data_IF_868133290299
#
_entry.id   IF_868133290299
#
_cell.length_a   1.000
_cell.length_b   1.000
_cell.length_c   1.000
_cell.angle_alpha   90.00
_cell.angle_beta   90.00
_cell.angle_gamma   90.00
#
_symmetry.space_group_name_H-M   'P 1'
#
loop_
_entity.id
_entity.type
_entity.pdbx_description
1 polymer ?
#
# COMPACT_ATOMS: atom_id res chain seq x y z
N UNK A 1 -18.78 -6.42 10.70
CA UNK A 1 -19.56 -6.17 9.74
C UNK A 1 -19.32 -6.84 8.30
N UNK A 2 -19.98 -7.60 7.63
CA UNK A 2 -19.47 -8.46 5.97
C UNK A 2 -19.70 -6.52 5.63
N UNK A 3 -18.90 -5.78 4.89
CA UNK A 3 -19.14 -4.59 4.03
C UNK A 3 -19.32 -4.90 2.85
N UNK A 4 -19.08 -6.26 1.89
CA UNK A 4 -19.28 -6.52 0.44
C UNK A 4 -19.67 -8.01 0.13
N UNK A 5 -20.11 -8.24 -0.53
CA UNK A 5 -20.57 -9.73 -0.99
C UNK A 5 -19.96 -10.05 -2.28
N UNK A 6 -18.59 -10.34 -1.85
CA UNK A 6 -18.15 -11.08 -3.16
C UNK A 6 -18.94 -11.61 -4.33
N UNK A 7 -19.57 -12.40 -3.84
CA UNK A 7 -20.46 -13.06 -5.22
C UNK A 7 -21.68 -12.31 -6.16
N UNK A 8 -21.94 -11.65 -5.52
CA UNK A 8 -23.16 -10.58 -6.00
C UNK A 8 -22.83 -8.97 -5.98
N UNK A 9 -22.01 -8.51 -5.33
CA UNK A 9 -21.63 -7.06 -5.59
C UNK A 9 -20.19 -6.76 -5.46
N UNK A 10 -19.44 -6.12 -6.10
CA UNK A 10 -17.87 -5.30 -6.73
C UNK A 10 -17.86 -3.98 -5.82
N UNK A 11 -16.91 -4.67 -4.65
CA UNK A 11 -16.60 -3.44 -3.61
C UNK A 11 -15.37 -2.11 -4.61
N UNK A 12 -15.64 -0.60 -3.85
CA UNK A 12 -15.21 0.02 -4.70
C UNK A 12 -13.72 -0.12 -4.28
N UNK A 13 -12.86 -0.75 -3.61
CA UNK A 13 -11.53 -1.02 -3.63
C UNK A 13 -11.12 -1.87 -5.06
N UNK A 14 -11.45 -2.73 -5.51
CA UNK A 14 -11.15 -3.72 -6.46
C UNK A 14 -11.41 -3.05 -7.69
N UNK A 15 -12.37 -2.11 -8.04
CA UNK A 15 -12.75 -1.22 -9.42
C UNK A 15 -11.67 -0.76 -9.72
N UNK A 16 -10.48 -0.15 -9.09
CA UNK A 16 -9.19 0.00 -10.01
C UNK A 16 -8.64 -0.97 -10.59
N UNK A 17 -8.49 -2.00 -10.19
CA UNK A 17 -8.13 -3.17 -11.18
C UNK A 17 -8.81 -3.52 -12.37
N UNK A 18 -9.80 -3.41 -12.03
CA UNK A 18 -11.42 -3.59 -12.95
C UNK A 18 -11.03 -2.49 -14.15
N UNK A 19 -10.66 -1.23 -13.98
CA UNK A 19 -10.55 -0.22 -15.27
C UNK A 19 -9.25 -0.12 -15.90
N UNK A 20 -8.12 -0.23 -14.73
CA UNK A 20 -7.16 -0.45 -15.24
C UNK A 20 -6.52 -1.39 -16.07
N UNK A 21 -7.11 -2.81 -15.68
CA UNK A 21 -6.93 -4.01 -16.12
C UNK A 21 -5.44 -4.76 -14.75
N UNK A 22 -4.97 -4.07 -14.19
CA UNK A 22 -4.10 -4.68 -12.91
C UNK A 22 -3.74 -3.13 -12.26
N UNK A 23 -3.59 -3.56 -11.01
CA UNK A 23 -2.88 -2.84 -9.46
C UNK A 23 -1.98 -3.19 -8.69
N UNK A 24 -0.96 -3.53 -8.36
CA UNK A 24 0.36 -3.76 -7.49
C UNK A 24 -0.38 -4.84 -6.87
N UNK A 25 -1.71 -5.01 -6.23
CA UNK A 25 -2.36 -5.88 -5.83
C UNK A 25 -3.01 -7.58 -6.19
N UNK A 26 -3.32 -6.69 -7.50
CA UNK A 26 -4.64 -7.59 -8.10
C UNK A 26 -4.80 -7.10 -9.88
N UNK A 27 -5.24 -8.05 -10.41
CA UNK A 27 -5.72 -8.31 -11.65
C UNK A 27 -7.02 -8.17 -11.88
N UNK A 28 -7.39 -7.87 -12.78
CA UNK A 28 -9.00 -7.79 -13.42
C UNK A 28 -9.33 -9.49 -13.46
N UNK A 29 -8.55 -10.20 -14.00
CA UNK A 29 -8.81 -11.43 -13.69
C UNK A 29 -8.46 -12.32 -12.45
N UNK A 30 -7.90 -11.81 -11.81
CA UNK A 30 -7.78 -12.79 -10.28
C UNK A 30 -9.09 -12.17 -9.78
N UNK A 31 -9.58 -10.60 -9.82
CA UNK A 31 -10.75 -10.47 -8.85
C UNK A 31 -11.85 -11.28 -9.63
N UNK A 32 -12.04 -11.09 -11.08
CA UNK A 32 -13.14 -12.39 -11.53
C UNK A 32 -12.84 -13.75 -10.68
N UNK A 33 -11.72 -14.52 -10.66
CA UNK A 33 -11.67 -15.62 -10.18
C UNK A 33 -12.27 -15.67 -9.13
N UNK A 34 -11.96 -14.61 -8.15
CA UNK A 34 -12.59 -14.25 -6.57
C UNK A 34 -13.66 -14.73 -6.59
N UNK A 35 -14.49 -13.80 -7.39
CA UNK A 35 -16.15 -13.70 -7.10
C UNK A 35 -16.59 -15.04 -8.13
N UNK A 36 -16.32 -15.68 -8.60
CA UNK A 36 -16.55 -16.73 -9.27
C UNK A 36 -16.54 -18.26 -7.82
N UNK A 37 -15.23 -18.13 -7.60
CA UNK A 37 -14.83 -18.85 -6.34
C UNK A 37 -15.79 -18.81 -5.31
N UNK A 38 -16.41 -17.37 -5.14
CA UNK A 38 -17.50 -17.09 -3.96
C UNK A 38 -18.73 -17.22 -4.58
N UNK A 39 -19.12 -17.14 -5.71
CA UNK A 39 -20.48 -18.00 -6.25
C UNK A 39 -20.67 -19.43 -6.51
N UNK A 40 -19.42 -19.97 -6.24
CA UNK A 40 -19.18 -21.37 -6.30
C UNK A 40 -19.08 -21.87 -4.84
N UNK A 41 -19.39 -20.79 -3.55
CA UNK A 41 -19.26 -21.30 -2.63
C UNK A 41 -17.98 -21.93 -2.00
N UNK A 42 -16.87 -21.08 -2.43
CA UNK A 42 -15.03 -21.32 -2.18
C UNK A 42 -15.10 -20.35 -1.51
N UNK A 43 -14.67 -20.58 -0.17
CA UNK A 43 -14.31 -19.23 0.55
C UNK A 43 -12.75 -18.95 0.10
N UNK A 44 -12.48 -18.20 -0.10
CA UNK A 44 -11.14 -17.95 -0.26
C UNK A 44 -10.03 -17.67 0.95
N UNK A 45 -8.92 -18.65 0.95
CA UNK A 45 -8.19 -18.30 1.47
C UNK A 45 -7.10 -16.81 2.01
N UNK A 46 -7.19 -16.69 2.88
CA UNK A 46 -6.31 -15.15 3.23
C UNK A 46 -4.98 -16.30 3.69
N UNK A 47 -4.36 -15.93 2.43
CA UNK A 47 -2.60 -16.65 2.34
C UNK A 47 -1.91 -15.50 3.29
N UNK A 48 -2.33 -15.10 4.26
CA UNK A 48 -1.64 -13.71 4.95
C UNK A 48 -0.31 -12.70 4.25
N UNK A 49 -0.78 -12.43 3.03
CA UNK A 49 0.40 -11.88 2.03
C UNK A 49 -0.36 -10.30 2.60
N UNK A 50 0.32 -9.64 2.90
CA UNK A 50 -0.04 -7.97 3.15
C UNK A 50 -0.48 -7.96 4.10
N UNK A 51 -0.58 -8.97 4.84
CA UNK A 51 -1.06 -8.99 6.75
C UNK A 51 -0.52 -7.85 7.89
N UNK A 52 0.90 -7.55 7.65
CA UNK A 52 1.16 -6.60 8.44
C UNK A 52 0.76 -4.78 7.94
N UNK A 53 0.49 -5.14 6.50
CA UNK A 53 -0.02 -4.15 5.70
C UNK A 53 -0.88 -3.67 6.04
N UNK A 54 -2.41 -4.72 5.96
CA UNK A 54 -3.34 -4.54 6.31
C UNK A 54 -3.75 -4.21 8.11
N UNK A 55 -3.18 -4.97 9.00
CA UNK A 55 -2.79 -4.40 10.12
C UNK A 55 -2.90 -3.09 10.77
N UNK A 56 -1.80 -2.24 10.12
CA UNK A 56 -1.18 -1.22 10.31
C UNK A 56 -2.21 -0.18 9.86
N UNK A 57 -3.04 -0.19 8.51
CA UNK A 57 -3.91 0.31 7.82
C UNK A 57 -4.81 0.50 8.89
N UNK A 58 -5.78 -0.89 9.40
CA UNK A 58 -6.39 -0.66 10.40
C UNK A 58 -6.52 0.13 11.66
N UNK A 59 -5.09 -0.12 12.55
CA UNK A 59 -4.88 0.54 13.41
C UNK A 59 -4.03 2.02 13.29
N UNK A 60 -3.87 2.70 12.26
CA UNK A 60 -4.10 4.15 12.06
C UNK A 60 -5.36 4.72 11.75
N UNK A 61 -5.95 3.91 11.07
CA UNK A 61 -7.41 4.82 10.00
C UNK A 61 -8.09 5.41 11.45
N UNK A 62 -8.36 5.31 12.43
CA UNK A 62 -9.02 6.14 13.15
C UNK A 62 -8.40 7.41 13.40
N UNK A 63 -6.83 7.63 13.85
CA UNK A 63 -5.68 8.47 14.45
C UNK A 63 -5.87 9.10 12.86
N UNK A 64 -5.62 8.82 12.39
CA UNK A 64 -5.45 9.73 10.52
C UNK A 64 -6.99 9.93 10.34
N UNK A 65 -8.20 9.38 10.16
CA UNK A 65 -9.52 10.09 10.57
C UNK A 65 -10.04 11.56 11.16
N UNK A 66 -9.59 11.31 12.55
CA UNK A 66 -9.46 11.98 13.27
C UNK A 66 -8.06 13.55 12.80
N UNK A 67 -7.21 13.23 12.19
CA UNK A 67 -6.24 14.05 11.75
C UNK A 67 -6.46 15.21 10.72
N UNK A 68 -7.32 13.79 9.34
CA UNK A 68 -8.22 14.73 8.65
C UNK A 68 -9.08 15.37 8.65
N UNK A 69 -9.98 14.85 9.89
CA UNK A 69 -10.77 15.98 10.37
C UNK A 69 -10.07 17.79 11.08
N UNK A 70 -9.67 17.52 11.59
CA UNK A 70 -8.75 18.45 12.76
C UNK A 70 -8.52 19.61 10.84
N UNK A 71 -7.57 19.14 10.16
CA UNK A 71 -7.06 19.70 9.14
C UNK A 71 -7.75 20.20 8.33
N UNK A 72 -8.87 19.67 8.09
CA UNK A 72 -10.24 20.15 7.16
C UNK A 72 -10.72 21.43 8.00
N UNK A 73 -11.06 21.12 9.38
CA UNK A 73 -11.51 21.85 10.20
C UNK A 73 -10.72 23.54 9.92
N UNK A 74 -9.90 23.38 9.80
CA UNK A 74 -8.88 24.66 10.10
C UNK A 74 -8.37 25.06 9.01
N UNK A 75 -8.96 24.82 7.79
CA UNK A 75 -9.30 25.34 6.46
C UNK A 75 -10.65 25.60 6.26
N UNK A 76 -11.64 26.02 7.37
CA UNK A 76 -12.80 26.39 7.49
C UNK A 76 -12.62 28.21 7.75
N UNK A 77 -13.96 28.57 7.38
CA UNK A 77 -13.78 30.30 8.00
C UNK A 77 -14.24 30.27 8.97
N UNK A 78 -14.93 31.12 10.11
CA UNK A 78 -15.20 31.03 11.11
C UNK A 78 -16.57 30.50 11.08
N UNK A 79 -17.04 31.23 10.52
CA UNK A 79 -18.73 31.00 9.88
C UNK A 79 -19.22 29.03 9.08
N UNK A 80 -18.07 28.72 8.72
CA UNK A 80 -18.22 27.61 8.18
C UNK A 80 -17.44 26.42 8.87
N UNK A 81 -18.37 25.13 9.14
CA UNK A 81 -18.02 23.63 9.95
C UNK A 81 -17.27 22.81 9.05
N UNK A 82 -16.62 21.45 8.79
CA UNK A 82 -16.22 20.48 8.10
C UNK A 82 -16.60 19.43 9.06
N UNK A 83 -17.86 18.68 9.56
CA UNK A 83 -18.10 17.64 10.35
C UNK A 83 -17.64 16.45 10.07
N UNK A 84 -17.18 15.89 10.53
CA UNK A 84 -16.76 14.10 10.43
C UNK A 84 -17.93 13.36 10.58
N UNK A 85 -18.16 12.62 9.80
CA UNK A 85 -19.37 11.36 10.72
C UNK A 85 -18.72 9.97 10.51
N UNK A 86 -19.15 9.10 11.18
CA UNK A 86 -18.24 7.83 11.16
C UNK A 86 -19.63 6.87 10.13
N UNK A 87 -19.27 6.39 8.88
CA UNK A 87 -20.21 5.89 8.41
C UNK A 87 -21.01 4.55 8.84
N UNK A 88 -22.41 4.16 9.23
CA UNK A 88 -22.82 3.46 9.18
C UNK A 88 -23.03 2.07 8.53
N UNK A 89 -23.61 2.05 7.04
CA UNK A 89 -23.54 1.37 6.23
C UNK A 89 -22.95 1.20 5.25
N UNK A 90 -22.54 0.76 4.49
CA UNK A 90 -22.32 0.66 2.82
C UNK A 90 -22.98 1.07 1.76
N UNK A 91 -22.88 1.92 1.05
CA UNK A 91 -23.43 2.45 -0.04
C UNK A 91 -23.80 1.64 -1.16
N UNK A 92 -25.00 1.63 -2.20
CA UNK A 92 -25.04 0.30 -2.61
C UNK A 92 -25.16 1.21 -4.12
N UNK A 93 -25.25 0.40 -5.54
CA UNK A 93 -26.35 0.75 -6.70
C UNK A 93 -26.17 -0.99 -6.79
N UNK A 94 -27.45 -1.40 -6.74
CA UNK A 94 -27.81 -2.73 -7.50
C UNK A 94 -27.84 -2.89 -8.72
N UNK A 95 -28.10 -2.13 -9.58
CA UNK A 95 -28.47 -1.96 -11.00
C UNK A 95 -27.03 -2.43 -11.33
N UNK A 96 -26.08 -1.99 -10.85
CA UNK A 96 -24.41 -1.82 -11.40
C UNK A 96 -23.53 -3.19 -10.30
N UNK A 97 -24.74 -3.32 -9.41
CA UNK A 97 -23.64 -4.68 -8.41
C UNK A 97 -22.37 -3.99 -8.17
N UNK A 98 -22.69 -2.29 -7.30
CA UNK A 98 -21.38 -1.92 -6.78
C UNK A 98 -21.83 -1.87 -5.35
N UNK A 99 -20.69 -1.74 -4.91
CA UNK A 99 -20.84 -1.18 -2.91
C UNK A 99 -19.84 -0.51 -2.53
N UNK A 100 -19.67 0.54 -2.18
CA UNK A 100 -18.85 1.43 -1.31
C UNK A 100 -18.71 1.13 0.30
N UNK A 101 -18.07 0.82 1.10
CA UNK A 101 -17.86 1.35 2.03
C UNK A 101 -16.93 2.79 2.38
N UNK A 102 -17.09 3.80 2.92
CA UNK A 102 -16.62 4.95 3.16
C UNK A 102 -15.52 4.84 4.38
N UNK A 103 -14.22 5.39 4.77
CA UNK A 103 -13.20 5.58 5.94
C UNK A 103 -14.30 6.75 6.85
N UNK A 104 -15.08 7.56 5.91
CA UNK A 104 -15.92 8.22 6.93
C UNK A 104 -16.62 9.50 5.45
N UNK A 105 -17.42 10.19 6.56
CA UNK A 105 -18.47 11.08 5.44
C UNK A 105 -17.99 12.29 6.25
N UNK A 106 -18.09 13.29 4.98
CA UNK A 106 -17.99 14.66 5.45
C UNK A 106 -19.06 15.34 4.97
N UNK A 107 -19.45 16.45 5.97
CA UNK A 107 -20.34 17.41 5.74
C UNK A 107 -19.71 18.94 6.37
N UNK A 108 -19.67 19.47 4.90
CA UNK A 108 -19.67 21.33 5.14
C UNK A 108 -20.94 21.67 5.36
N UNK A 109 -20.72 22.72 5.70
CA UNK A 109 -22.03 23.35 6.36
C UNK A 109 -21.61 24.57 6.43
N UNK A 110 -22.43 25.97 6.23
CA UNK A 110 -22.41 27.35 7.12
C UNK A 110 -22.02 28.43 5.48
N UNK A 111 -21.24 27.08 4.53
CA UNK A 111 -20.98 27.84 3.41
C UNK A 111 -20.36 27.10 2.86
N UNK A 112 -19.25 27.71 2.28
CA UNK A 112 -18.43 26.60 1.41
C UNK A 112 -16.80 26.73 1.71
N UNK A 113 -16.33 25.75 1.55
CA UNK A 113 -14.62 25.29 1.97
C UNK A 113 -14.15 24.94 0.66
N UNK A 114 -13.05 25.97 1.06
CA UNK A 114 -11.75 25.85 -0.37
C UNK A 114 -10.50 24.56 0.50
N UNK A 115 -10.66 23.60 -0.09
CA UNK A 115 -9.49 22.75 0.20
C UNK A 115 -8.05 22.87 -0.65
N UNK A 116 -7.25 23.56 -0.36
CA UNK A 116 -5.67 23.56 -0.70
C UNK A 116 -5.46 22.27 -2.22
N UNK A 117 -5.21 22.49 -3.15
CA UNK A 117 -4.82 21.15 -4.23
C UNK A 117 -3.24 21.11 -4.41
N UNK A 118 -2.73 20.48 -3.83
CA UNK A 118 -1.15 20.37 -4.96
C UNK A 118 -0.66 19.89 -5.95
N UNK A 119 -1.96 19.13 -6.48
CA UNK A 119 -1.71 19.16 -7.89
C UNK A 119 -2.50 19.75 -9.34
N UNK A 120 -3.04 20.73 -8.51
CA UNK A 120 -3.62 21.60 -9.64
C UNK A 120 -4.37 22.65 -8.54
N UNK A 121 -5.61 23.54 -9.21
CA UNK A 121 -6.00 24.46 -8.40
C UNK A 121 -7.21 23.89 -7.59
N UNK A 122 -7.44 24.56 -6.64
CA UNK A 122 -7.96 24.31 -4.78
C UNK A 122 -8.96 24.16 -5.54
N UNK A 123 -9.90 23.34 -4.84
CA UNK A 123 -11.14 22.40 -4.97
C UNK A 123 -12.03 23.72 -3.87
N UNK A 124 -13.34 24.35 -4.26
CA UNK A 124 -14.21 24.20 -3.57
C UNK A 124 -15.13 23.88 -3.24
N UNK A 125 -15.92 23.32 -1.81
CA UNK A 125 -16.78 22.00 -1.92
C UNK A 125 -17.66 22.64 -1.07
N UNK A 126 -19.07 22.24 -0.98
CA UNK A 126 -19.94 22.07 -0.22
C UNK A 126 -20.75 20.87 0.30
N UNK A 127 -21.71 20.85 1.03
CA UNK A 127 -22.34 19.64 1.34
C UNK A 127 -21.93 18.27 1.58
N UNK A 128 -21.81 16.94 1.54
CA UNK A 128 -21.63 15.81 1.68
C UNK A 128 -20.71 15.92 0.48
N UNK A 129 -19.42 15.22 1.06
CA UNK A 129 -17.99 14.51 0.86
C UNK A 129 -17.86 13.11 1.30
N UNK A 130 -17.18 12.19 0.51
CA UNK A 130 -15.84 11.03 0.88
C UNK A 130 -15.59 11.23 1.78
N UNK A 131 -15.03 10.22 2.57
CA UNK A 131 -13.36 10.54 2.92
C UNK A 131 -12.55 9.00 3.05
N UNK A 132 -11.64 9.27 2.26
CA UNK A 132 -10.41 7.77 1.83
C UNK A 132 -9.11 8.47 2.69
N UNK A 133 -9.25 7.53 3.22
CA UNK A 133 -7.68 7.15 4.22
C UNK A 133 -6.55 6.08 3.61
N UNK A 134 -5.66 6.59 3.53
CA UNK A 134 -4.76 5.65 2.94
C UNK A 134 -3.28 5.72 3.43
N UNK A 135 -2.74 4.65 3.80
CA UNK A 135 -1.08 4.68 4.48
C UNK A 135 -0.23 4.06 3.34
N UNK A 136 0.50 5.17 2.47
CA UNK A 136 1.91 4.41 2.15
C UNK A 136 2.79 4.13 2.30
N UNK A 137 3.45 2.88 2.21
CA UNK A 137 5.11 2.99 3.14
C UNK A 137 6.34 2.95 2.05
N UNK A 138 5.64 3.10 0.47
CA UNK A 138 6.68 3.20 -0.46
C UNK A 138 6.72 4.80 -1.50
N UNK A 139 5.86 5.12 -0.85
CA UNK A 139 5.65 6.71 -1.86
C UNK A 139 5.25 7.74 -1.29
N UNK A 140 5.84 8.83 -1.33
CA UNK A 140 5.39 10.08 -0.89
C UNK A 140 4.39 11.18 -1.49
N UNK A 141 4.54 10.51 -3.00
CA UNK A 141 3.59 11.28 -3.87
C UNK A 141 1.86 11.21 -3.77
N UNK A 142 1.37 11.63 -4.57
CA UNK A 142 -0.16 11.90 -4.68
C UNK A 142 -0.32 10.23 -4.90
N UNK A 143 -2.04 9.71 -4.49
CA UNK A 143 -2.80 9.30 -4.85
C UNK A 143 -2.56 8.57 -6.05
N UNK A 144 -2.44 7.10 -6.21
CA UNK A 144 -2.51 6.37 -6.98
C UNK A 144 -3.45 6.87 -7.80
N UNK A 145 -3.88 6.09 -9.55
CA UNK A 145 -4.82 6.10 -10.23
C UNK A 145 -5.71 5.06 -9.53
N UNK A 146 -5.60 4.11 -9.04
CA UNK A 146 -6.42 3.32 -8.59
C UNK A 146 -6.85 3.61 -7.25
N UNK A 147 -6.84 4.35 -6.39
CA UNK A 147 -6.95 4.56 -5.21
C UNK A 147 -7.79 6.05 -5.94
N UNK A 148 -7.95 7.01 -6.84
CA UNK A 148 -8.53 7.75 -7.28
C UNK A 148 -9.73 7.07 -7.93
N UNK A 149 -9.71 6.56 -8.64
CA UNK A 149 -11.21 5.47 -8.94
C UNK A 149 -11.47 4.73 -8.01
N UNK A 150 -11.05 4.21 -6.79
CA UNK A 150 -11.81 3.82 -5.75
C UNK A 150 -12.75 4.99 -5.16
N UNK A 151 -12.15 6.31 -4.71
CA UNK A 151 -12.82 7.35 -4.23
C UNK A 151 -14.13 7.38 -5.10
N UNK A 152 -13.69 7.97 -6.45
CA UNK A 152 -15.19 8.07 -7.35
C UNK A 152 -16.01 6.99 -7.39
N UNK A 153 -15.76 6.14 -7.24
CA UNK A 153 -16.57 4.32 -7.26
C UNK A 153 -17.51 4.92 -5.55
N UNK A 154 -16.56 5.77 -4.95
CA UNK A 154 -17.41 5.83 -3.43
C UNK A 154 -18.51 7.08 -3.57
N UNK A 155 -17.78 8.06 -4.22
CA UNK A 155 -18.79 9.26 -4.57
C UNK A 155 -19.81 8.85 -5.24
N UNK A 156 -19.77 7.78 -6.41
CA UNK A 156 -20.74 7.21 -7.05
C UNK A 156 -21.79 6.99 -6.52
N UNK A 157 -21.52 6.15 -5.04
CA UNK A 157 -22.31 5.01 -4.77
C UNK A 157 -23.29 5.59 -3.46
N UNK A 158 -22.08 6.04 -3.05
CA UNK A 158 -23.25 7.80 -2.10
C UNK A 158 -23.89 8.82 -2.50
N UNK A 159 -24.00 8.90 -3.99
CA UNK A 159 -23.99 10.43 -4.16
C UNK A 159 -23.20 11.56 -4.65
N UNK A 160 -21.93 11.55 -3.93
CA UNK A 160 -21.53 12.80 -3.11
C UNK A 160 -20.97 13.33 -4.68
N UNK A 161 -20.73 14.98 -4.61
CA UNK A 161 -20.34 15.51 -5.73
C UNK A 161 -19.01 15.71 -5.41
N UNK A 162 -18.06 15.20 -4.51
CA UNK A 162 -16.70 15.67 -3.93
C UNK A 162 -16.68 14.52 -2.87
N UNK A 163 -14.86 14.47 -2.63
CA UNK A 163 -14.07 13.53 -1.48
C UNK A 163 -13.23 14.30 -1.83
N UNK A 164 -12.34 13.32 0.20
CA UNK A 164 -10.77 13.36 0.18
C UNK A 164 -9.88 12.09 0.21
N UNK A 165 -8.68 11.77 -0.19
CA UNK A 165 -8.07 11.05 -0.54
C UNK A 165 -7.21 11.63 1.40
N UNK A 166 -7.10 11.48 2.42
CA UNK A 166 -6.14 11.80 3.02
C UNK A 166 -4.66 10.31 3.24
N UNK A 167 -3.86 11.13 2.57
CA UNK A 167 -3.04 9.93 2.36
C UNK A 167 -1.51 9.92 3.91
N UNK A 168 -1.31 9.13 4.47
CA UNK A 168 0.18 9.42 4.94
C UNK A 168 1.25 8.07 4.39
N UNK A 169 2.66 9.40 4.07
CA UNK A 169 3.42 8.80 3.01
C UNK A 169 4.79 8.49 4.64
N UNK A 170 5.84 7.42 3.39
CA UNK A 170 6.76 6.75 4.38
C UNK A 170 7.68 7.88 5.31
N UNK A 171 7.54 9.34 5.05
CA UNK A 171 8.29 10.29 5.66
C UNK A 171 7.03 10.54 6.67
N UNK A 172 6.22 10.22 7.09
CA UNK A 172 4.95 10.71 8.25
C UNK A 172 4.62 11.75 7.58
N UNK A 173 4.55 11.90 6.16
CA UNK A 173 4.48 13.22 5.67
C UNK A 173 2.52 12.73 5.23
N UNK A 174 1.54 13.88 5.84
CA UNK A 174 0.14 13.47 5.96
C UNK A 174 -0.56 15.09 5.14
N UNK A 175 -0.98 14.04 4.16
CA UNK A 175 -1.42 15.29 2.89
C UNK A 175 -3.06 15.13 2.81
N UNK A 176 -4.00 15.80 2.51
CA UNK A 176 -5.24 15.63 1.83
C UNK A 176 -5.23 16.00 0.13
N UNK A 177 -5.50 15.65 -0.34
CA UNK A 177 -5.66 15.26 -1.81
C UNK A 177 -7.34 15.12 -2.20
N UNK A 178 -7.83 16.41 -2.67
CA UNK A 178 -9.59 16.83 -2.56
C UNK A 178 -9.85 16.36 -4.07
N UNK A 179 -10.58 15.56 -4.39
CA UNK A 179 -11.18 15.39 -5.91
C UNK A 179 -12.59 15.88 -6.07
N UNK A 180 -13.04 16.44 -7.08
CA UNK A 180 -14.45 16.83 -7.42
C UNK A 180 -15.09 15.14 -8.11
N UNK A 181 -16.02 14.65 -7.86
CA UNK A 181 -16.85 13.92 -8.99
C UNK A 181 -16.66 14.14 -10.54
N UNK A 182 -16.18 12.76 -11.71
CA UNK A 182 -16.03 13.07 -12.24
C UNK A 182 -16.48 12.39 -13.52
N UNK A 183 -17.75 13.08 -13.86
CA UNK A 183 -18.62 12.44 -15.21
C UNK A 183 -18.31 11.06 -15.86
N UNK A 184 -17.35 11.94 -16.64
CA UNK A 184 -16.54 11.32 -17.27
C UNK A 184 -15.66 9.88 -16.82
N UNK A 185 -15.00 10.24 -16.08
CA UNK A 185 -14.54 8.92 -14.75
C UNK A 185 -15.60 7.55 -14.58
N UNK A 186 -16.50 8.27 -13.89
CA UNK A 186 -17.53 7.78 -13.70
C UNK A 186 -18.55 6.73 -14.93
N UNK A 187 -18.52 7.37 -16.36
CA UNK A 187 -19.02 6.44 -17.15
C UNK A 187 -17.81 5.46 -17.76
N UNK A 188 -16.51 5.83 -17.24
CA UNK A 188 -15.85 4.74 -17.58
C UNK A 188 -15.93 3.61 -16.94
N UNK A 189 -15.83 3.87 -15.51
CA UNK A 189 -16.22 2.87 -14.24
C UNK A 189 -17.15 2.13 -14.24
N UNK A 190 -18.56 2.36 -14.76
CA UNK A 190 -19.48 2.04 -15.45
C UNK A 190 -19.63 0.79 -16.51
N UNK A 191 -18.83 1.02 -17.14
CA UNK A 191 -18.72 0.61 -18.88
C UNK A 191 -18.11 -0.97 -18.80
N UNK A 192 -16.67 -0.15 -17.45
CA UNK A 192 -16.08 -1.14 -17.52
C UNK A 192 -16.37 -2.65 -15.92
N UNK A 193 -16.96 -1.93 -15.57
CA UNK A 193 -17.87 -3.01 -14.66
C UNK A 193 -19.03 -3.98 -14.31
N UNK A 194 -20.00 -3.21 -15.95
CA UNK A 194 -20.98 -3.65 -16.67
C UNK A 194 -20.15 -5.13 -17.57
N UNK A 195 -18.90 -4.63 -18.42
CA UNK A 195 -18.11 -5.80 -18.55
C UNK A 195 -17.47 -6.60 -17.95
N UNK A 196 -16.96 -6.37 -16.55
CA UNK A 196 -16.48 -7.07 -15.73
C UNK A 196 -17.85 -8.45 -15.69
N UNK A 197 -18.69 -8.05 -14.95
CA UNK A 197 -20.03 -8.86 -14.98
C UNK A 197 -20.45 -9.41 -16.05
N UNK A 198 -20.58 -9.41 -17.42
CA UNK A 198 -20.73 -9.92 -18.18
C UNK A 198 -19.85 -11.02 -18.36
N UNK A 199 -18.59 -10.55 -18.57
CA UNK A 199 -17.52 -12.14 -17.90
C UNK A 199 -17.71 -12.54 -16.85
N UNK A 200 -17.93 -12.49 -15.88
CA UNK A 200 -18.26 -12.92 -14.51
C UNK A 200 -19.68 -13.71 -15.30
N UNK A 201 -20.82 -13.55 -15.63
CA UNK A 201 -21.99 -14.12 -15.71
C UNK A 201 -22.14 -15.46 -16.84
N UNK A 202 -21.15 -14.88 -17.50
CA UNK A 202 -20.78 -15.26 -18.62
C UNK A 202 -20.03 -16.42 -19.16
N UNK A 203 -18.34 -16.76 -18.01
CA UNK A 203 -17.36 -17.09 -17.83
C UNK A 203 -16.49 -16.82 -18.85
N UNK A 204 -16.02 -15.89 -19.51
CA UNK A 204 -15.34 -14.57 -20.19
C UNK A 204 -13.89 -14.28 -19.47
N UNK A 205 -12.91 -15.03 -19.43
CA UNK A 205 -11.87 -14.41 -18.96
C UNK A 205 -11.36 -13.60 -19.61
N UNK A 206 -10.53 -12.61 -18.95
CA UNK A 206 -9.96 -11.22 -19.51
C UNK A 206 -8.71 -11.94 -20.00
N UNK A 207 -8.18 -11.20 -21.43
CA UNK A 207 -7.22 -11.79 -22.11
C UNK A 207 -5.77 -11.21 -21.30
N UNK A 208 -4.66 -12.20 -21.16
CA UNK A 208 -3.55 -12.20 -20.59
C UNK A 208 -3.03 -10.73 -20.57
N UNK A 209 -2.54 -10.04 -19.71
CA UNK A 209 -2.00 -8.63 -20.11
C UNK A 209 -0.81 -8.70 -20.29
N UNK A 210 -0.94 -8.37 -21.63
CA UNK A 210 0.88 -8.20 -22.10
C UNK A 210 1.13 -6.33 -21.46
N UNK A 211 2.19 -7.20 -20.34
CA UNK A 211 3.14 -6.38 -19.84
C UNK A 211 4.48 -5.58 -20.46
N UNK A 212 3.69 -5.64 -21.66
CA UNK A 212 5.63 -5.47 -22.59
C UNK A 212 6.54 -6.05 -22.42
N UNK A 213 6.54 -7.20 -21.72
CA UNK A 213 7.84 -8.46 -21.24
C UNK A 213 7.98 -8.36 -22.62
N UNK A 214 9.31 -8.93 -22.93
CA UNK A 214 9.51 -9.13 -24.54
C UNK A 214 9.04 -10.38 -24.38
N UNK A 215 8.66 -11.11 -25.55
CA UNK A 215 8.03 -12.01 -25.70
C UNK A 215 8.86 -13.26 -25.25
N UNK A 216 8.31 -14.19 -24.63
CA UNK A 216 8.61 -15.34 -23.61
C UNK A 216 9.14 -16.23 -24.62
N UNK A 217 10.15 -16.42 -25.00
CA UNK A 217 10.55 -16.93 -25.77
C UNK A 217 10.42 -18.64 -25.52
N UNK A 218 9.79 -19.49 -25.88
CA UNK A 218 10.15 -20.84 -25.20
C UNK A 218 11.24 -21.75 -25.60
N UNK A 219 11.80 -22.14 -24.88
CA UNK A 219 13.10 -22.48 -25.23
C UNK A 219 12.96 -24.29 -24.99
N UNK A 220 11.74 -25.00 -24.92
CA UNK A 220 11.56 -25.89 -24.96
C UNK A 220 11.64 -27.26 -26.20
N UNK A 221 12.19 -26.42 -27.14
CA UNK A 221 12.53 -26.68 -28.23
C UNK A 221 14.20 -26.62 -28.52
N UNK A 222 15.09 -26.74 -27.69
CA UNK A 222 16.17 -26.39 -27.56
C UNK A 222 16.62 -27.97 -27.18
N UNK A 223 18.05 -27.97 -28.01
CA UNK A 223 18.01 -29.46 -27.70
C UNK A 223 19.23 -29.66 -26.50
N UNK A 224 19.78 -27.87 -26.18
CA UNK A 224 20.79 -28.10 -24.54
C UNK A 224 19.13 -27.89 -23.42
N UNK A 225 18.14 -28.15 -23.80
CA UNK A 225 17.04 -27.83 -22.57
C UNK A 225 17.24 -28.35 -21.21
N UNK A 226 17.79 -29.32 -21.01
CA UNK A 226 18.42 -30.14 -19.51
C UNK A 226 19.20 -29.29 -18.86
N UNK A 227 20.13 -29.13 -19.87
CA UNK A 227 21.29 -28.44 -19.35
C UNK A 227 20.83 -26.48 -19.04
N UNK A 228 20.16 -25.76 -19.44
CA UNK A 228 19.21 -24.90 -19.20
C UNK A 228 18.51 -24.67 -17.51
N UNK A 229 18.12 -25.94 -17.49
CA UNK A 229 17.10 -26.41 -16.45
C UNK A 229 17.88 -26.79 -15.43
N UNK A 230 19.28 -27.29 -15.20
CA UNK A 230 19.80 -28.30 -14.58
C UNK A 230 20.67 -26.46 -13.78
N UNK A 231 21.13 -25.70 -14.59
CA UNK A 231 21.71 -24.48 -14.20
C UNK A 231 20.41 -23.34 -13.34
N UNK A 232 19.34 -23.30 -13.89
CA UNK A 232 18.15 -22.64 -13.16
C UNK A 232 17.69 -23.26 -11.61
N UNK A 233 17.93 -24.58 -11.75
CA UNK A 233 18.20 -25.79 -10.55
C UNK A 233 19.10 -24.87 -9.37
N UNK A 234 20.45 -25.01 -9.99
CA UNK A 234 21.93 -25.06 -9.60
C UNK A 234 21.53 -23.28 -9.20
N UNK A 235 21.27 -22.13 -9.67
CA UNK A 235 21.14 -20.73 -9.01
C UNK A 235 20.20 -20.92 -7.93
N UNK A 236 19.02 -21.57 -8.03
CA UNK A 236 18.19 -21.39 -7.12
C UNK A 236 18.23 -21.86 -5.76
N UNK A 237 19.30 -23.10 -6.12
CA UNK A 237 20.04 -23.99 -4.79
C UNK A 237 20.93 -22.53 -4.07
N UNK A 238 21.08 -22.32 -5.21
CA UNK A 238 23.16 -21.18 -4.54
C UNK A 238 21.88 -19.96 -3.74
N UNK A 239 20.76 -18.98 -4.33
CA UNK A 239 20.46 -18.64 -3.80
C UNK A 239 19.69 -18.69 -2.39
N UNK A 240 19.18 -19.73 -1.98
CA UNK A 240 18.55 -20.84 -0.97
C UNK A 240 20.06 -20.99 0.29
N UNK A 241 20.81 -20.92 -0.82
CA UNK A 241 22.19 -21.58 0.28
C UNK A 241 22.46 -19.93 0.84
N UNK A 242 22.41 -18.71 -0.19
CA UNK A 242 23.02 -17.58 0.20
C UNK A 242 21.89 -17.15 1.77
N UNK A 243 20.71 -17.26 1.41
CA UNK A 243 19.83 -16.41 2.30
C UNK A 243 20.05 -17.52 3.65
N UNK A 244 20.46 -18.99 3.96
CA UNK A 244 20.84 -19.39 5.01
C UNK A 244 21.88 -19.12 5.70
N UNK A 245 23.18 -18.80 4.38
CA UNK A 245 24.69 -18.03 5.15
C UNK A 245 24.38 -17.21 5.68
N UNK A 246 23.61 -16.06 5.08
CA UNK A 246 23.27 -14.60 5.36
C UNK A 246 22.52 -14.89 6.98
N UNK A 247 21.35 -15.69 7.08
CA UNK A 247 20.84 -16.06 8.66
C UNK A 247 21.87 -16.70 9.74
N UNK A 248 23.10 -17.06 8.91
CA UNK A 248 23.33 -17.84 10.25
C UNK A 248 24.78 -17.14 10.64
N UNK A 249 25.27 -16.25 9.58
CA UNK A 249 26.09 -14.99 9.83
C UNK A 249 25.54 -14.17 10.59
N UNK A 250 24.03 -13.99 10.72
CA UNK A 250 23.33 -12.67 11.72
C UNK A 250 23.61 -13.28 12.90
N UNK A 251 22.96 -14.57 13.35
CA UNK A 251 23.39 -15.26 14.89
C UNK A 251 24.72 -15.51 15.28
N UNK A 252 25.25 -15.75 14.21
CA UNK A 252 27.19 -15.48 14.60
C UNK A 252 27.24 -13.92 14.78
N UNK A 253 27.09 -13.17 14.68
CA UNK A 253 27.11 -11.80 15.10
C UNK A 253 26.67 -12.05 16.27
N UNK A 254 25.27 -12.15 16.44
CA UNK A 254 24.33 -11.90 17.45
C UNK A 254 25.09 -12.50 18.56
N UNK A 255 25.89 -13.70 18.89
CA UNK A 255 26.34 -14.60 19.53
C UNK A 255 27.86 -13.56 20.52
N UNK A 256 28.37 -13.48 19.55
CA UNK A 256 29.75 -12.63 19.47
C UNK A 256 29.40 -11.37 19.96
N UNK A 257 28.40 -10.50 20.00
CA UNK A 257 27.56 -9.06 20.62
C UNK A 257 27.84 -9.47 22.00
N UNK A 258 26.82 -10.56 22.49
CA UNK A 258 26.89 -10.72 23.27
C UNK A 258 27.85 -11.13 24.65
N UNK A 259 28.91 -11.89 23.75
CA UNK A 259 30.10 -12.04 24.53
C UNK A 259 31.12 -10.76 24.95
N UNK A 260 30.77 -9.68 23.77
CA UNK A 260 31.48 -8.45 24.26
C UNK A 260 30.82 -7.52 25.44
N UNK A 261 29.21 -7.60 25.10
CA UNK A 261 28.48 -6.99 26.15
C UNK A 261 28.87 -7.84 27.80
N UNK A 262 28.70 -8.85 27.57
CA UNK A 262 28.98 -9.49 29.03
C UNK A 262 30.37 -8.94 30.18
N UNK A 263 31.27 -8.71 28.76
CA UNK A 263 32.64 -8.24 29.28
C UNK A 263 32.48 -6.71 29.16
N UNK A 264 31.65 -6.11 29.02
CA UNK A 264 31.37 -4.74 28.80
C UNK A 264 32.60 -4.30 27.67
N UNK A 265 32.97 -4.68 26.86
CA UNK A 265 34.02 -4.37 25.75
C UNK A 265 33.72 -4.08 24.96
N UNK A 266 33.99 -2.85 23.92
CA UNK A 266 33.81 -3.03 22.63
C UNK A 266 34.97 -3.65 21.82
N UNK A 267 35.51 -3.70 22.58
CA UNK A 267 37.42 -5.21 21.47
C UNK A 267 37.40 -6.18 22.18
N UNK A 268 37.84 -7.34 21.71
CA UNK A 268 38.10 -8.40 22.28
C UNK A 268 38.93 -9.08 21.34
N UNK A 269 40.07 -9.49 21.68
CA UNK A 269 40.84 -10.56 21.05
C UNK A 269 41.10 -11.77 21.55
N UNK A 270 41.17 -13.06 20.34
CA UNK A 270 41.08 -14.26 20.89
C UNK A 270 41.85 -15.15 19.72
N UNK A 271 43.15 -15.47 19.84
CA UNK A 271 43.98 -15.86 19.33
C UNK A 271 44.26 -15.17 18.05
N UNK A 272 44.77 -15.26 16.89
CA UNK A 272 44.57 -14.53 15.45
C UNK A 272 43.22 -13.70 15.34
N UNK A 273 42.37 -13.58 15.90
CA UNK A 273 41.02 -12.77 15.74
C UNK A 273 41.06 -11.76 16.35
N UNK A 274 40.48 -10.79 15.91
CA UNK A 274 40.06 -9.39 16.52
C UNK A 274 38.52 -8.97 16.23
N UNK A 275 37.71 -8.65 17.41
CA UNK A 275 36.24 -8.84 17.47
C UNK A 275 36.09 -7.15 17.87
N UNK A 276 35.29 -6.41 17.25
CA UNK A 276 34.71 -5.24 17.53
C UNK A 276 33.40 -4.51 17.25
N UNK A 277 32.77 -4.38 18.25
CA UNK A 277 31.34 -3.48 18.70
C UNK A 277 31.34 -2.06 18.93
N UNK A 278 32.16 -1.39 18.60
CA UNK A 278 32.24 -0.12 19.63
C UNK A 278 30.85 0.60 19.01
N UNK A 279 30.49 1.90 20.01
CA UNK A 279 29.40 2.50 19.76
C UNK A 279 30.17 3.76 18.88
N UNK A 280 29.59 3.31 17.33
CA UNK A 280 29.62 4.58 16.50
C UNK A 280 28.61 6.14 16.56
N UNK A 281 29.56 6.86 17.45
CA UNK A 281 28.90 8.62 17.81
C UNK A 281 29.01 9.35 16.46
N UNK A 282 27.63 9.35 15.51
CA UNK A 282 27.64 10.59 14.06
C UNK A 282 27.59 11.96 14.81
N UNK A 283 28.60 12.53 14.71
CA UNK A 283 28.16 14.20 14.71
C UNK A 283 27.27 14.43 14.12
N UNK A 284 26.70 15.31 15.11
CA UNK A 284 25.62 16.27 14.66
C UNK A 284 25.69 16.81 12.89
N UNK A 285 25.04 17.04 12.32
CA UNK A 285 25.49 17.41 10.36
C UNK A 285 24.90 18.78 10.96
N UNK A 286 25.75 19.73 10.81
CA UNK A 286 25.26 21.52 11.06
C UNK A 286 23.79 21.58 10.59
N UNK A 287 22.63 22.32 11.08
CA UNK A 287 21.61 23.17 10.69
C UNK A 287 21.30 23.67 9.12
N UNK A 288 20.89 22.60 8.71
CA UNK A 288 20.08 22.64 7.36
C UNK A 288 18.65 23.08 7.79
N UNK A 289 18.01 24.24 7.48
CA UNK A 289 16.73 24.80 8.05
C UNK A 289 15.67 23.72 8.12
N UNK A 290 15.66 22.05 8.58
CA UNK A 290 15.50 20.79 8.61
C UNK A 290 15.85 20.84 10.14
N UNK A 291 14.82 20.42 10.97
CA UNK A 291 14.67 20.32 12.26
C UNK A 291 15.77 19.12 12.56
N UNK A 292 16.86 19.20 13.51
CA UNK A 292 17.92 18.44 13.49
C UNK A 292 16.95 16.81 14.14
N UNK A 293 17.85 15.84 13.21
CA UNK A 293 17.12 14.58 13.06
C UNK A 293 18.52 14.78 14.66
N UNK A 294 17.72 13.80 15.60
CA UNK A 294 18.29 13.65 16.84
C UNK A 294 19.50 12.46 16.61
N UNK A 295 20.87 12.74 17.19
CA UNK A 295 21.69 11.67 17.17
C UNK A 295 21.67 10.44 17.49
N UNK A 296 21.74 9.64 16.75
CA UNK A 296 21.63 8.08 16.96
C UNK A 296 22.74 7.50 16.93
N UNK A 297 23.10 6.79 17.97
CA UNK A 297 24.33 5.88 18.65
C UNK A 297 23.63 4.55 17.63
N UNK A 298 24.72 4.21 17.03
CA UNK A 298 24.52 2.58 16.75
C UNK A 298 26.04 1.88 17.03
N UNK A 299 26.21 1.01 17.18
CA UNK A 299 27.15 -0.28 16.97
C UNK A 299 27.60 -0.49 15.51
N UNK A 300 28.94 -0.90 15.38
CA UNK A 300 29.62 -1.15 14.17
C UNK A 300 30.14 -2.45 14.65
N UNK A 301 29.82 -4.18 14.03
CA UNK A 301 30.40 -5.17 13.77
C UNK A 301 31.43 -5.32 12.93
N UNK A 302 32.72 -5.80 13.79
CA UNK A 302 33.74 -6.32 12.38
C UNK A 302 34.67 -7.62 12.82
N UNK A 303 35.16 -8.31 12.52
CA UNK A 303 35.81 -9.51 12.59
C UNK A 303 37.07 -9.15 11.55
N UNK A 304 38.22 -9.38 12.32
CA UNK A 304 39.73 -8.67 11.23
C UNK A 304 40.27 -10.09 11.45
N UNK A 305 41.25 -10.57 10.84
CA UNK A 305 42.00 -11.77 11.33
C UNK A 305 43.45 -10.53 11.38
N UNK A 306 44.03 -11.16 11.98
CA UNK A 306 45.30 -10.26 12.30
C UNK A 306 46.48 -11.03 11.99
N UNK A 307 47.46 -10.71 11.19
CA UNK A 307 48.22 -11.47 10.87
C UNK A 307 49.49 -11.42 11.59
N UNK A 308 50.11 -12.18 12.47
CA UNK A 308 51.13 -12.09 12.94
C UNK A 308 52.44 -11.61 12.32
N UNK A 309 53.13 -10.09 12.41
CA UNK A 309 54.42 -10.07 11.62
C UNK A 309 55.12 -10.67 13.26
#
# INVERSE_FOLDING_TARGET
MKWSNDADELGASKVGAIVMGETPFQTNEAIRQIVLNAKAGVTAIDDGLFKDAKDRGNYLEPALTEWASDKLDSLCPDYVACNYQPPTDAHRIKEARLCASLDGILEVVGGELTIPNSQGEDITVSGFGALEIKTDGWDDGPPRADQVIQLQTQMLCAGYGWGVIAKLGPKLKFELYPYMRSEKLIKIILEKVEDFWDRVDNDKPYPPIDNGKPDTIPLDHLETKDDVIQIITDYNKCKAEEKSWKLQKEKCQEALELVLDEFDAEYASIGNYRISHPIVKRKAQPEKIVPAKPSTQHRRFSIEEISNE
#
